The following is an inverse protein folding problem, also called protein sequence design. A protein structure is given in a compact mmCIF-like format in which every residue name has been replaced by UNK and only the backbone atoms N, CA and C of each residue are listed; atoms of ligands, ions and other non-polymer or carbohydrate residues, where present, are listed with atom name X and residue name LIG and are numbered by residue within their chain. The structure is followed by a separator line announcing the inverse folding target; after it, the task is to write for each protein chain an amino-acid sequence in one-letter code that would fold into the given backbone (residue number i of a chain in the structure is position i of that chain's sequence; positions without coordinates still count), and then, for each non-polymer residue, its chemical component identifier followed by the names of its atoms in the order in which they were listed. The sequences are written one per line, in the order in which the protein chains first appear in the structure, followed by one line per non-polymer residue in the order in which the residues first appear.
data_IF_404021324053
#
_entry.id   IF_404021324053
#
_cell.length_a   1.000
_cell.length_b   1.000
_cell.length_c   1.000
_cell.angle_alpha   90.00
_cell.angle_beta   90.00
_cell.angle_gamma   90.00
#
_symmetry.space_group_name_H-M   'P 1'
#
loop_
_entity.id
_entity.type
_entity.pdbx_description
1 polymer ?
#
# COMPACT_ATOMS: atom_id res chain seq x y z
N UNK A 1 -5.16 -11.90 -26.59
CA UNK A 1 -4.75 -11.57 -25.22
C UNK A 1 -3.64 -11.93 -25.02
N UNK A 2 -2.73 -11.53 -24.64
CA UNK A 2 -1.10 -12.16 -23.84
C UNK A 2 -1.44 -12.69 -22.44
N UNK A 3 -1.08 -14.42 -22.12
CA UNK A 3 -0.88 -14.94 -21.11
C UNK A 3 -0.52 -14.06 -20.15
N UNK A 4 -0.44 -12.41 -19.87
CA UNK A 4 1.10 -11.77 -19.34
C UNK A 4 1.01 -12.80 -17.66
N UNK A 5 1.62 -13.31 -17.04
CA UNK A 5 2.13 -14.39 -15.83
C UNK A 5 1.92 -12.94 -14.52
N UNK A 6 1.03 -13.46 -13.83
CA UNK A 6 0.35 -12.63 -12.42
C UNK A 6 1.75 -12.00 -12.07
N UNK A 7 2.17 -11.22 -11.44
CA UNK A 7 3.36 -11.12 -10.30
C UNK A 7 2.72 -9.93 -8.96
N UNK A 8 2.77 -10.60 -8.36
CA UNK A 8 1.86 -10.33 -7.01
C UNK A 8 3.02 -9.21 -6.40
N UNK A 9 3.00 -8.11 -6.11
CA UNK A 9 3.40 -7.15 -5.35
C UNK A 9 3.01 -6.97 -3.90
N UNK A 10 3.89 -6.89 -2.76
CA UNK A 10 3.17 -6.80 -1.37
C UNK A 10 4.14 -5.52 -1.04
N UNK A 11 3.15 -4.64 -0.36
CA UNK A 11 4.44 -3.43 0.16
C UNK A 11 3.83 -3.25 1.56
N UNK A 12 4.43 -3.34 2.43
CA UNK A 12 4.19 -3.79 3.55
C UNK A 12 5.24 -3.45 4.71
N UNK A 13 4.59 -3.24 6.18
CA UNK A 13 5.84 -2.89 7.15
C UNK A 13 6.26 -4.15 8.10
N UNK A 14 7.26 -4.23 8.90
CA UNK A 14 8.29 -5.42 9.38
C UNK A 14 6.96 -6.71 9.55
N UNK A 15 7.63 -7.52 9.25
CA UNK A 15 6.63 -8.99 9.33
C UNK A 15 6.07 -9.61 7.93
N UNK A 16 5.84 -8.22 7.05
CA UNK A 16 4.89 -8.76 5.76
C UNK A 16 5.46 -9.40 4.91
N UNK A 17 7.19 -10.03 5.19
CA UNK A 17 7.78 -10.90 4.33
C UNK A 17 8.43 -12.29 4.65
N UNK A 18 7.95 -12.23 5.79
CA UNK A 18 8.60 -13.20 7.28
C UNK A 18 6.94 -14.19 6.23
N UNK A 19 7.10 -15.27 5.75
CA UNK A 19 6.05 -15.99 5.73
C UNK A 19 6.84 -17.47 5.36
N UNK A 20 6.20 -18.89 6.13
CA UNK A 20 7.12 -19.70 6.44
C UNK A 20 6.79 -20.40 5.19
N UNK A 21 6.07 -20.35 3.73
CA UNK A 21 5.86 -21.07 2.92
C UNK A 21 6.68 -20.78 1.44
N UNK A 22 7.01 -19.22 1.74
CA UNK A 22 7.66 -18.60 0.63
C UNK A 22 8.86 -19.42 -0.04
N UNK A 23 9.02 -19.68 -0.99
CA UNK A 23 10.08 -20.83 -1.68
C UNK A 23 10.99 -19.84 -2.43
N UNK A 24 12.44 -19.93 -3.27
CA UNK A 24 13.40 -19.47 -3.86
C UNK A 24 13.63 -18.04 -2.91
N UNK A 25 13.82 -17.94 -2.26
CA UNK A 25 13.60 -16.39 -2.21
C UNK A 25 15.28 -15.82 -2.08
N UNK A 26 14.66 -14.40 -2.83
CA UNK A 26 16.20 -13.58 -2.87
C UNK A 26 15.86 -12.36 -2.49
N UNK A 27 16.96 -11.46 -1.90
CA UNK A 27 17.10 -10.08 -2.11
C UNK A 27 17.96 -9.82 -3.07
N UNK A 28 17.00 -8.61 -3.86
CA UNK A 28 17.57 -7.64 -4.86
C UNK A 28 17.37 -6.42 -5.08
N UNK A 29 18.72 -5.76 -5.13
CA UNK A 29 18.30 -4.31 -5.21
C UNK A 29 17.94 -4.19 -6.99
N UNK A 30 17.05 -3.01 -6.69
CA UNK A 30 16.52 -2.47 -8.29
C UNK A 30 16.58 -1.52 -8.41
N UNK A 31 17.17 -0.74 -9.28
CA UNK A 31 17.83 0.70 -9.31
C UNK A 31 16.48 1.45 -10.34
N UNK A 32 15.81 2.62 -9.77
CA UNK A 32 15.08 4.02 -9.76
C UNK A 32 15.55 4.81 -10.27
N UNK A 33 15.34 5.44 -11.65
CA UNK A 33 15.09 6.82 -11.91
C UNK A 33 14.92 7.97 -11.60
N UNK A 34 14.30 7.64 -9.79
CA UNK A 34 13.83 8.55 -8.82
C UNK A 34 14.31 8.24 -7.33
N UNK A 35 15.63 7.59 -7.50
CA UNK A 35 16.46 7.43 -6.91
C UNK A 35 16.00 6.02 -5.73
N UNK A 36 16.89 5.88 -4.77
CA UNK A 36 16.56 4.73 -3.87
C UNK A 36 15.52 4.21 -3.59
N UNK A 37 15.16 2.94 -3.11
CA UNK A 37 13.88 2.39 -2.86
C UNK A 37 13.96 2.65 -1.34
N UNK A 38 13.23 2.01 -0.64
CA UNK A 38 13.10 1.84 0.96
C UNK A 38 13.82 0.98 1.30
N UNK A 39 13.97 -0.41 0.36
CA UNK A 39 15.00 -1.19 0.46
C UNK A 39 15.23 -2.38 -1.02
N UNK A 40 15.76 -3.33 -0.83
CA UNK A 40 15.75 -4.14 -1.52
C UNK A 40 14.38 -4.79 -1.61
N UNK A 41 14.17 -5.49 -2.83
CA UNK A 41 13.01 -6.36 -3.25
C UNK A 41 13.14 -7.35 -2.84
N UNK A 42 12.36 -8.13 -2.08
CA UNK A 42 11.86 -9.88 -1.58
C UNK A 42 11.99 -10.86 -2.46
N UNK A 43 12.04 -11.25 -3.71
CA UNK A 43 11.61 -12.19 -4.64
C UNK A 43 11.36 -13.63 -3.70
N UNK A 44 10.01 -14.22 -4.14
CA UNK A 44 9.72 -15.50 -3.68
C UNK A 44 9.08 -16.29 -4.48
N UNK A 45 7.87 -17.45 -4.35
CA UNK A 45 7.52 -17.69 -5.23
C UNK A 45 6.26 -18.66 -3.58
N UNK A 46 5.36 -18.56 -4.18
CA UNK A 46 3.83 -19.30 -2.78
C UNK A 46 3.36 -19.93 -3.56
N UNK A 47 3.06 -21.43 -3.48
CA UNK A 47 2.20 -22.66 -4.36
C UNK A 47 2.07 -22.28 -5.85
N UNK A 48 3.39 -21.49 -6.28
CA UNK A 48 3.71 -21.48 -7.92
C UNK A 48 3.03 -20.12 -8.16
N UNK A 49 2.38 -19.33 -7.24
CA UNK A 49 2.42 -17.39 -7.68
C UNK A 49 3.93 -16.76 -7.46
N UNK A 50 4.19 -16.11 -8.56
CA UNK A 50 5.30 -15.12 -8.41
C UNK A 50 5.25 -13.91 -7.67
N UNK A 51 5.78 -13.76 -6.22
CA UNK A 51 5.32 -12.38 -5.36
C UNK A 51 7.29 -11.66 -5.31
N UNK A 52 6.71 -10.51 -4.99
CA UNK A 52 7.46 -9.12 -5.10
C UNK A 52 7.27 -8.74 -3.77
N UNK A 53 8.40 -8.40 -3.06
CA UNK A 53 7.71 -7.81 -0.96
C UNK A 53 8.77 -6.66 -1.04
N UNK A 54 8.38 -5.41 -0.52
CA UNK A 54 9.00 -4.55 -0.58
C UNK A 54 8.68 -3.80 0.62
N UNK A 55 9.56 -4.28 1.32
CA UNK A 55 9.63 -3.20 3.38
C UNK A 55 9.33 -1.88 3.46
N UNK A 56 8.41 -1.40 3.04
CA UNK A 56 7.91 -0.09 3.15
C UNK A 56 8.70 1.18 3.90
N UNK A 57 9.00 0.93 5.14
CA UNK A 57 10.13 1.64 5.59
C UNK A 57 11.78 1.13 5.91
N UNK A 58 11.82 -0.05 5.11
CA UNK A 58 12.92 -0.18 5.15
C UNK A 58 13.11 -1.59 6.38
N UNK A 59 13.75 -2.57 6.08
CA UNK A 59 14.17 -3.68 7.31
C UNK A 59 14.57 -2.69 8.50
N UNK A 60 14.20 -2.94 9.38
CA UNK A 60 14.49 -2.68 10.96
C UNK A 60 13.93 -1.22 11.46
N UNK A 61 12.59 -0.83 10.13
CA UNK A 61 11.73 0.64 10.27
C UNK A 61 12.56 1.72 10.66
N UNK A 62 13.25 1.66 9.48
CA UNK A 62 13.93 2.75 9.40
C UNK A 62 13.99 4.20 8.82
N UNK A 63 12.95 3.97 7.63
CA UNK A 63 12.12 4.95 6.91
C UNK A 63 10.96 5.75 7.62
N UNK A 64 10.90 7.04 8.41
CA UNK A 64 9.63 7.58 8.92
C UNK A 64 8.41 7.95 7.38
N UNK A 65 7.35 8.00 7.36
CA UNK A 65 6.71 8.03 6.55
C UNK A 65 6.61 8.96 5.63
N UNK A 66 7.07 10.44 5.68
CA UNK A 66 7.23 11.68 5.25
C UNK A 66 8.97 11.58 4.42
N UNK A 67 9.48 10.34 4.71
CA UNK A 67 11.13 10.10 4.27
C UNK A 67 10.69 9.18 3.46
N UNK A 68 9.89 8.38 2.86
CA UNK A 68 9.49 7.05 2.03
C UNK A 68 9.49 7.62 1.02
N UNK A 69 10.49 7.05 -0.08
CA UNK A 69 10.69 7.37 -2.00
C UNK A 69 9.54 6.58 -2.16
N UNK A 70 8.40 7.38 -2.19
CA UNK A 70 7.00 6.18 -2.93
C UNK A 70 7.47 6.15 -4.57
N UNK A 71 8.11 7.04 -5.05
CA UNK A 71 7.85 6.67 -6.34
C UNK A 71 9.26 6.32 -7.20
N UNK A 72 10.34 6.24 -5.94
CA UNK A 72 11.09 4.86 -5.97
C UNK A 72 10.75 3.25 -6.12
N UNK A 73 9.91 3.38 -4.78
CA UNK A 73 8.89 2.11 -4.28
C UNK A 73 8.36 1.61 -5.22
N UNK A 74 7.70 2.41 -5.83
CA UNK A 74 6.37 1.92 -7.25
C UNK A 74 7.21 1.43 -8.74
N UNK A 75 8.16 2.59 -8.86
CA UNK A 75 9.19 2.27 -9.90
C UNK A 75 9.70 1.03 -9.66
N UNK A 76 10.10 0.98 -9.12
CA UNK A 76 11.57 -0.50 -8.72
C UNK A 76 10.27 -1.91 -8.62
N UNK A 77 9.08 -2.01 -7.94
CA UNK A 77 8.13 -2.97 -8.23
C UNK A 77 7.74 -3.00 -9.77
N UNK A 78 7.49 -2.12 -10.68
CA UNK A 78 7.15 -2.19 -11.98
C UNK A 78 8.32 -2.60 -12.55
N UNK A 79 9.65 -2.20 -12.44
CA UNK A 79 10.98 -3.05 -13.14
C UNK A 79 11.01 -4.46 -12.75
N UNK A 80 10.45 -4.81 -11.75
CA UNK A 80 10.31 -5.77 -11.15
C UNK A 80 9.34 -6.99 -11.54
N UNK A 81 8.49 -6.52 -12.66
CA UNK A 81 7.50 -6.88 -13.41
C UNK A 81 6.65 -7.04 -12.62
N UNK A 82 6.06 -6.72 -11.55
CA UNK A 82 4.70 -6.70 -10.44
C UNK A 82 3.39 -6.09 -11.71
N UNK A 83 2.82 -6.72 -11.31
CA UNK A 83 1.17 -6.77 -12.32
C UNK A 83 0.09 -5.98 -11.51
N UNK A 84 0.14 -6.42 -9.96
CA UNK A 84 -1.01 -6.36 -9.35
C UNK A 84 0.02 -6.09 -7.59
N UNK A 85 -0.69 -4.81 -7.14
CA UNK A 85 -0.04 -4.42 -5.80
C UNK A 85 -0.62 -4.57 -4.36
N UNK A 86 -0.70 -5.42 -3.51
CA UNK A 86 -1.68 -5.35 -2.10
C UNK A 86 -0.77 -4.92 -1.27
N UNK A 87 -1.25 -3.42 -0.84
CA UNK A 87 -0.63 -2.58 0.02
C UNK A 87 -1.15 -2.77 1.50
N UNK A 88 -0.30 -3.42 2.45
CA UNK A 88 -0.82 -3.71 3.51
C UNK A 88 -0.09 -3.13 4.63
N UNK A 89 -1.19 -2.28 5.78
CA UNK A 89 -0.75 -1.19 6.74
C UNK A 89 -1.35 -1.10 7.83
N UNK A 90 -0.97 -1.11 9.12
CA UNK A 90 -1.45 -1.30 10.37
C UNK A 90 -2.15 0.39 10.45
N UNK A 91 -3.65 0.60 10.67
CA UNK A 91 -4.39 1.56 10.63
C UNK A 91 -5.24 2.12 12.25
N UNK A 92 -5.51 3.42 12.13
CA UNK A 92 -6.31 3.57 13.00
C UNK A 92 -7.71 3.21 12.80
N UNK A 93 -8.66 3.00 13.80
CA UNK A 93 -10.31 3.07 13.19
C UNK A 93 -10.71 4.51 13.92
N UNK A 94 -11.54 4.73 13.03
CA UNK A 94 -12.30 6.18 13.41
C UNK A 94 -14.25 5.45 13.57
N UNK A 95 -14.29 4.29 13.49
CA UNK A 95 -15.37 3.78 13.75
C UNK A 95 -15.43 2.93 14.67
N UNK A 96 -16.73 2.59 15.54
CA UNK A 96 -16.50 1.43 16.69
C UNK A 96 -16.78 0.21 16.51
N UNK A 97 -17.12 -0.01 15.61
CA UNK A 97 -17.72 -1.25 14.74
C UNK A 97 -16.22 -2.02 13.96
N UNK A 98 -15.02 -1.02 13.62
CA UNK A 98 -14.01 -1.33 13.25
C UNK A 98 -13.36 -2.00 14.55
N UNK A 99 -13.47 -2.58 15.04
CA UNK A 99 -12.35 -3.26 16.41
C UNK A 99 -10.95 -3.37 16.01
N UNK A 100 -10.47 -3.43 16.66
CA UNK A 100 -8.77 -4.02 16.65
C UNK A 100 -8.63 -5.40 16.03
N UNK A 101 -8.23 -5.62 15.28
CA UNK A 101 -7.79 -7.06 14.01
C UNK A 101 -8.77 -7.22 13.17
N UNK A 102 -9.76 -6.03 12.63
CA UNK A 102 -10.45 -5.99 11.78
C UNK A 102 -9.49 -5.87 10.54
N UNK A 103 -10.04 -6.41 9.23
CA UNK A 103 -9.25 -6.36 7.96
C UNK A 103 -10.26 -5.37 7.80
N UNK A 104 -9.81 -4.00 6.55
CA UNK A 104 -10.01 -3.07 5.94
C UNK A 104 -10.25 -3.18 4.62
N UNK A 105 -11.09 -3.59 3.61
CA UNK A 105 -10.62 -3.56 1.93
C UNK A 105 -11.29 -2.60 1.62
N UNK A 106 -10.22 -1.11 1.65
CA UNK A 106 -10.62 -0.07 1.29
C UNK A 106 -10.99 0.58 -0.13
N UNK A 107 -12.04 1.41 -0.11
CA UNK A 107 -12.12 1.70 -1.73
C UNK A 107 -11.72 3.30 -2.22
N UNK A 108 -12.06 3.82 -0.87
CA UNK A 108 -11.46 5.56 -0.78
C UNK A 108 -10.37 5.76 -0.39
N UNK A 109 -10.25 7.44 -0.51
CA UNK A 109 -9.00 7.89 -0.03
C UNK A 109 -9.16 9.15 -0.04
N UNK A 110 -9.09 9.75 1.56
CA UNK A 110 -8.38 11.48 1.89
C UNK A 110 -7.20 11.66 1.81
N UNK A 111 -6.59 12.18 0.86
CA UNK A 111 -5.23 12.26 1.29
C UNK A 111 -4.93 13.60 2.24
N UNK A 112 -4.82 13.77 3.17
CA UNK A 112 -3.74 15.02 3.70
C UNK A 112 -2.39 15.09 3.76
N UNK A 113 -1.90 14.29 3.45
CA UNK A 113 -0.51 14.86 2.99
C UNK A 113 0.21 15.81 2.46
N UNK A 114 1.15 16.38 3.43
CA UNK A 114 1.72 18.14 2.10
C UNK A 114 3.17 17.75 1.98
N UNK A 115 4.03 17.09 1.85
CA UNK A 115 5.29 17.25 1.83
C UNK A 115 5.71 15.94 1.05
N UNK A 116 5.12 15.24 0.40
CA UNK A 116 5.29 13.93 -0.61
C UNK A 116 5.46 14.26 -1.98
N UNK A 117 6.07 13.88 -2.71
CA UNK A 117 6.14 13.75 -4.23
C UNK A 117 4.74 12.61 -4.28
N UNK A 118 4.11 13.72 -4.85
CA UNK A 118 2.46 12.58 -5.42
C UNK A 118 2.53 12.63 -7.08
N UNK A 119 4.22 12.55 -7.86
CA UNK A 119 3.35 12.64 -9.65
C UNK A 119 5.25 11.97 -9.93
N UNK A 120 4.88 10.79 -11.05
CA UNK A 120 5.95 10.83 -11.25
C UNK A 120 6.32 11.95 -12.55
N UNK A 121 5.51 13.25 -12.86
CA UNK A 121 5.57 13.79 -13.37
C UNK A 121 5.98 15.55 -13.13
N UNK A 122 6.39 16.16 -13.93
CA UNK A 122 7.36 17.18 -13.37
C UNK A 122 6.92 18.33 -14.91
N UNK A 123 7.88 19.23 -14.53
CA UNK A 123 8.09 20.16 -15.68
C UNK A 123 8.10 19.61 -16.91
N UNK A 124 7.97 19.79 -17.96
CA UNK A 124 7.79 19.65 -19.35
C UNK A 124 6.85 18.35 -19.87
N UNK A 125 6.42 17.64 -18.61
CA UNK A 125 5.28 16.52 -19.07
C UNK A 125 4.06 16.95 -18.09
N UNK A 126 3.04 16.91 -17.95
CA UNK A 126 1.71 17.43 -16.67
C UNK A 126 0.72 16.11 -18.29
N UNK A 127 0.49 15.37 -16.69
CA UNK A 127 -0.67 14.45 -16.70
C UNK A 127 -1.27 14.60 -15.40
N UNK A 128 -2.79 14.27 -15.80
CA UNK A 128 -4.09 14.66 -14.77
C UNK A 128 -4.82 12.91 -14.60
N UNK A 129 -4.25 12.18 -14.09
CA UNK A 129 -4.85 11.20 -14.14
C UNK A 129 -6.19 10.78 -13.31
N UNK A 130 -7.23 9.93 -13.87
CA UNK A 130 -8.45 10.15 -12.90
C UNK A 130 -8.09 9.20 -11.09
N UNK A 131 -8.94 9.49 -10.17
CA UNK A 131 -8.52 9.32 -9.00
C UNK A 131 -10.11 8.97 -8.50
N UNK A 132 -10.98 8.83 -9.20
CA UNK A 132 -12.15 8.84 -8.57
C UNK A 132 -12.46 7.49 -8.07
N UNK A 133 -11.80 6.41 -8.46
CA UNK A 133 -11.85 4.93 -7.95
C UNK A 133 -10.63 4.47 -7.67
N UNK A 134 -9.77 4.45 -6.77
CA UNK A 134 -8.65 5.11 -6.88
C UNK A 134 -7.70 3.15 -6.06
N UNK A 135 -9.01 2.43 -6.16
CA UNK A 135 -8.18 1.24 -5.88
C UNK A 135 -8.81 0.19 -6.64
N UNK A 136 -8.11 -1.16 -7.08
CA UNK A 136 -8.47 -2.23 -8.01
C UNK A 136 -9.53 -2.90 -7.88
N UNK A 137 -11.08 -2.95 -8.15
CA UNK A 137 -12.32 -3.42 -7.70
C UNK A 137 -11.82 -4.81 -7.62
N UNK A 138 -11.54 -4.95 -8.84
CA UNK A 138 -11.10 -6.96 -9.35
C UNK A 138 -10.78 -7.67 -8.40
N UNK A 139 -8.97 -6.75 -7.62
CA UNK A 139 -8.37 -7.20 -6.59
C UNK A 139 -8.82 -7.30 -5.60
N UNK A 140 -9.76 -6.48 -5.17
CA UNK A 140 -10.52 -6.13 -3.82
C UNK A 140 -11.75 -7.38 -3.51
N UNK A 141 -12.40 -7.79 -5.34
CA UNK A 141 -13.06 -8.73 -5.10
C UNK A 141 -12.11 -10.36 -4.95
N UNK A 142 -10.93 -10.43 -5.30
CA UNK A 142 -10.26 -11.57 -5.16
C UNK A 142 -9.74 -11.64 -3.58
N UNK A 143 -9.52 -10.81 -2.98
CA UNK A 143 -9.16 -10.47 -1.56
C UNK A 143 -10.24 -10.66 -0.81
N UNK A 144 -11.28 -10.56 -0.81
CA UNK A 144 -12.52 -10.80 0.05
C UNK A 144 -13.14 -12.63 -0.47
N UNK A 145 -12.75 -12.95 -1.35
CA UNK A 145 -13.12 -14.34 -1.30
C UNK A 145 -12.15 -14.94 -0.83
N UNK A 146 -10.58 -15.06 -1.08
CA UNK A 146 -9.57 -15.14 -0.32
C UNK A 146 -9.99 -15.11 0.96
N UNK A 147 -10.47 -14.25 2.22
CA UNK A 147 -10.57 -14.28 3.72
C UNK A 147 -11.65 -14.81 4.33
N UNK A 148 -12.71 -14.98 3.20
CA UNK A 148 -13.69 -15.84 3.21
C UNK A 148 -13.79 -17.11 3.05
N UNK A 149 -12.57 -17.41 2.04
CA UNK A 149 -12.17 -19.09 2.17
C UNK A 149 -11.09 -19.30 3.27
N UNK A 150 -10.38 -18.41 3.75
CA UNK A 150 -10.01 -18.08 5.28
C UNK A 150 -10.19 -18.57 6.48
N UNK A 151 -11.83 -17.93 6.30
CA UNK A 151 -12.84 -17.97 7.54
C UNK A 151 -12.15 -16.73 8.28
N UNK A 152 -11.37 -15.66 7.59
CA UNK A 152 -11.15 -14.44 8.03
C UNK A 152 -12.03 -13.13 8.01
N UNK A 153 -12.99 -12.96 8.77
CA UNK A 153 -13.90 -11.67 8.56
C UNK A 153 -13.13 -10.58 8.49
N UNK A 154 -14.10 -9.28 7.18
CA UNK A 154 -13.43 -8.50 6.38
C UNK A 154 -14.55 -7.60 6.74
N UNK A 155 -14.13 -6.26 6.16
CA UNK A 155 -15.04 -5.20 5.47
C UNK A 155 -14.70 -4.63 4.49
N UNK A 156 -15.63 -4.68 3.44
CA UNK A 156 -15.12 -4.30 2.25
C UNK A 156 -16.06 -3.19 1.91
N UNK A 157 -15.04 -2.24 1.66
CA UNK A 157 -15.26 -0.84 1.30
C UNK A 157 -14.93 0.24 2.53
N UNK A 158 -14.68 1.43 2.07
CA UNK A 158 -14.07 2.51 3.41
C UNK A 158 -12.91 3.65 2.75
N UNK A 159 -13.27 4.47 3.64
CA UNK A 159 -12.30 5.62 3.42
C UNK A 159 -11.68 5.80 4.08
N UNK A 160 -10.19 5.68 4.10
CA UNK A 160 -8.88 5.69 4.53
C UNK A 160 -8.34 7.16 4.18
N UNK A 161 -8.43 7.92 5.75
CA UNK A 161 -7.77 9.37 5.62
C UNK A 161 -6.23 8.43 5.81
N UNK A 162 -5.33 9.40 4.93
CA UNK A 162 -4.08 9.65 5.13
C UNK A 162 -3.49 11.20 5.56
N UNK A 163 -3.05 10.90 6.65
CA UNK A 163 -2.43 12.02 7.61
C UNK A 163 -0.84 11.79 7.02
N UNK A 164 -0.16 13.02 7.30
CA UNK A 164 1.27 13.36 7.05
C UNK A 164 2.35 12.39 8.10
N UNK A 165 1.43 12.50 9.46
CA UNK A 165 2.42 11.93 10.50
C UNK A 165 3.81 12.87 10.81
N UNK A 166 5.09 12.22 11.69
CA UNK A 166 4.76 11.50 11.95
C UNK A 166 3.65 11.17 13.46
N UNK A 167 3.16 11.96 13.67
CA UNK A 167 2.32 12.33 15.10
C UNK A 167 1.39 11.74 14.76
N UNK A 168 0.92 11.12 15.73
CA UNK A 168 -0.88 10.66 15.23
C UNK A 168 -1.62 11.75 15.36
N UNK A 169 -2.99 11.80 15.38
CA UNK A 169 -4.33 12.63 15.17
C UNK A 169 -4.54 13.10 16.54
N UNK A 170 -4.99 14.76 16.79
CA UNK A 170 -5.45 15.46 17.92
C UNK A 170 -6.74 14.59 18.14
N UNK A 171 -7.29 14.98 19.22
CA UNK A 171 -9.29 14.43 19.32
C UNK A 171 -9.65 15.38 18.30
N UNK A 172 -9.39 16.59 17.98
CA UNK A 172 -9.94 17.28 17.47
C UNK A 172 -10.12 17.32 15.61
N UNK A 173 -8.94 16.87 15.40
CA UNK A 173 -8.80 16.13 14.02
C UNK A 173 -9.49 14.84 13.75
N UNK A 174 -9.12 13.85 14.91
CA UNK A 174 -10.33 12.96 14.89
C UNK A 174 -12.06 12.93 14.41
N UNK A 175 -11.95 13.79 15.72
CA UNK A 175 -13.18 14.64 15.41
C UNK A 175 -13.72 14.82 14.24
N UNK A 176 -13.02 15.92 13.54
CA UNK A 176 -12.97 16.45 12.20
C UNK A 176 -13.37 15.12 11.11
N UNK A 177 -12.39 14.28 11.40
CA UNK A 177 -12.40 13.22 10.08
C UNK A 177 -13.32 12.07 10.18
N UNK A 178 -14.00 11.70 11.58
CA UNK A 178 -15.27 11.45 11.70
C UNK A 178 -16.27 12.03 11.53
N UNK A 179 -16.48 13.49 11.26
CA UNK A 179 -17.43 14.33 10.71
C UNK A 179 -17.30 13.99 9.36
N UNK A 180 -16.41 13.88 8.46
CA UNK A 180 -15.95 13.57 6.97
C UNK A 180 -16.38 12.27 6.64
N UNK A 181 -16.99 10.90 7.78
CA UNK A 181 -17.03 9.64 6.98
C UNK A 181 -16.46 8.79 6.82
N UNK A 182 -14.35 9.41 7.59
CA UNK A 182 -13.71 8.24 7.40
C UNK A 182 -13.53 7.36 7.95
N UNK A 183 -12.85 6.28 7.48
CA UNK A 183 -13.24 4.52 8.25
C UNK A 183 -12.17 4.68 9.01
N UNK A 184 -11.24 4.73 8.36
CA UNK A 184 -9.57 4.44 9.23
C UNK A 184 -8.59 5.15 8.58
N UNK A 185 -7.68 5.57 9.61
CA UNK A 185 -6.57 6.46 9.62
C UNK A 185 -5.22 5.85 9.62
N UNK A 186 -4.16 6.42 8.67
CA UNK A 186 -3.18 6.15 9.35
C UNK A 186 -2.48 6.81 7.88
N UNK A 187 -0.79 6.69 7.52
CA UNK A 187 0.08 7.48 7.37
C UNK A 187 0.72 7.10 5.92
N UNK A 188 0.48 6.03 5.49
CA UNK A 188 1.17 5.60 3.87
C UNK A 188 0.83 5.21 2.41
N UNK A 189 -1.08 5.09 2.73
CA UNK A 189 -1.28 4.58 1.29
C UNK A 189 -1.66 5.76 0.31
N UNK A 190 -1.33 7.27 0.43
CA UNK A 190 -0.88 7.87 -0.05
C UNK A 190 0.82 8.77 0.34
N UNK A 191 1.21 8.98 -1.43
CA UNK A 191 1.07 9.00 -2.68
C UNK A 191 0.91 7.40 -3.11
N UNK A 192 0.94 6.70 -2.54
CA UNK A 192 1.27 5.63 -2.91
C UNK A 192 -0.18 4.79 -3.84
N UNK A 193 -1.31 4.80 -3.38
CA UNK A 193 -2.14 4.30 -4.39
C UNK A 193 -2.44 5.43 -5.68
N UNK A 194 -1.81 6.61 -5.56
CA UNK A 194 -1.59 7.65 -6.79
C UNK A 194 -0.88 6.98 -7.58
N UNK A 195 0.56 6.56 -7.14
CA UNK A 195 1.99 6.52 -8.03
C UNK A 195 1.14 4.66 -8.87
N UNK A 196 0.72 4.35 -8.22
CA UNK A 196 0.87 2.86 -8.53
C UNK A 196 -0.20 2.88 -9.69
#
# INVERSE_FOLDING_TARGET
MSNQKVVLGIIGGSGVYDIDKLQNTYWKKVESPFGEPSDELLFGELDGQKMVFLPRHGRGHKVPPSEINFRANIDALKRAGVTDIISVSAVGSLKEELTPGTFVIVDQFIDRTFARNKSFFSSGLVAHVSMAHPVCNRLGEHLELAAKDSGIEIVRGGTYLVMEGPQFSSVAESELYRSWNCDVIGMTNMPEAKLA
#
